data_IF_419003368447
#
_entry.id   IF_419003368447
#
_cell.length_a   1.000
_cell.length_b   1.000
_cell.length_c   1.000
_cell.angle_alpha   90.00
_cell.angle_beta   90.00
_cell.angle_gamma   90.00
#
_symmetry.space_group_name_H-M   'P 1'
#
loop_
_entity.id
_entity.type
_entity.pdbx_description
1 polymer ?
#
# COMPACT_ATOMS: atom_id res chain seq x y z
N UNK A 1 -9.36 25.53 -0.21
CA UNK A 1 -8.00 25.00 -0.25
C UNK A 1 -8.08 24.43 0.91
N UNK A 2 -8.38 23.80 1.96
CA UNK A 2 -7.95 23.08 3.34
C UNK A 2 -6.33 22.91 3.28
N UNK A 3 -5.97 23.69 3.96
CA UNK A 3 -4.84 23.23 4.57
C UNK A 3 -5.05 22.55 6.08
N UNK A 4 -4.69 21.30 6.07
CA UNK A 4 -4.85 20.65 7.66
C UNK A 4 -3.66 20.42 8.04
N UNK A 5 -2.85 21.34 8.54
CA UNK A 5 -2.02 21.59 9.43
C UNK A 5 -1.90 20.12 10.23
N UNK A 6 -1.48 18.85 9.54
CA UNK A 6 -0.78 18.28 10.84
C UNK A 6 -0.03 18.06 12.17
N UNK A 7 0.25 18.53 12.44
CA UNK A 7 1.58 18.57 13.69
C UNK A 7 1.72 17.52 14.59
N UNK A 8 2.38 16.70 13.98
CA UNK A 8 2.84 15.56 14.71
C UNK A 8 4.28 16.28 15.88
N UNK A 9 3.70 16.58 17.00
CA UNK A 9 4.53 17.10 18.01
C UNK A 9 5.20 15.88 18.58
N UNK A 10 6.30 15.38 18.16
CA UNK A 10 7.11 14.21 18.79
C UNK A 10 7.28 14.66 20.47
N UNK A 11 6.67 14.94 21.18
CA UNK A 11 7.61 15.07 22.29
C UNK A 11 8.25 14.08 22.92
N UNK A 12 9.50 13.65 23.88
CA UNK A 12 10.24 12.77 23.95
C UNK A 12 9.60 11.86 25.29
N UNK A 13 8.61 12.02 25.67
CA UNK A 13 8.02 11.49 26.55
C UNK A 13 6.71 10.99 26.62
N UNK A 14 6.56 9.54 26.52
CA UNK A 14 5.02 8.88 26.09
C UNK A 14 4.44 9.02 25.53
N UNK A 15 4.17 7.46 24.72
CA UNK A 15 4.07 6.81 23.34
C UNK A 15 2.69 7.53 23.05
N UNK A 16 2.48 7.76 22.10
CA UNK A 16 1.45 9.00 21.21
C UNK A 16 0.45 8.10 20.89
N UNK A 17 -0.68 7.99 21.25
CA UNK A 17 -1.65 7.05 20.82
C UNK A 17 -3.01 8.15 20.82
N UNK A 18 -2.78 9.44 20.81
CA UNK A 18 -3.51 10.54 20.92
C UNK A 18 -3.56 11.58 19.52
N UNK A 19 -4.38 11.98 19.01
CA UNK A 19 -4.40 13.21 18.17
C UNK A 19 -5.24 14.35 18.74
N UNK A 20 -4.35 15.47 18.62
CA UNK A 20 -4.90 16.97 18.90
C UNK A 20 -5.56 17.59 17.96
N UNK A 21 -6.82 17.78 18.21
CA UNK A 21 -7.37 18.67 16.90
C UNK A 21 -8.11 19.77 17.71
N UNK A 22 -8.07 21.11 16.69
CA UNK A 22 -8.75 22.21 17.24
C UNK A 22 -10.49 22.19 17.29
N UNK A 23 -10.83 22.44 18.23
CA UNK A 23 -12.81 22.49 18.21
C UNK A 23 -12.71 23.63 16.92
N UNK A 24 -12.51 24.91 17.15
CA UNK A 24 -12.60 26.30 16.18
C UNK A 24 -11.20 25.92 15.48
N UNK A 25 -11.33 25.74 14.25
CA UNK A 25 -10.33 25.89 13.17
C UNK A 25 -9.42 27.32 12.69
N UNK A 26 -10.24 27.84 13.51
CA UNK A 26 -10.41 29.57 12.92
C UNK A 26 -9.68 30.20 14.15
N UNK A 27 -9.62 29.30 15.16
CA UNK A 27 -8.83 30.13 16.58
C UNK A 27 -7.56 29.56 16.95
N UNK A 28 -7.24 30.01 17.46
CA UNK A 28 -5.19 29.82 17.85
C UNK A 28 -5.32 28.84 18.80
N UNK A 29 -4.30 27.62 18.40
CA UNK A 29 -4.09 26.13 19.07
C UNK A 29 -4.25 26.36 20.76
N UNK A 30 -5.15 26.72 21.84
CA UNK A 30 -5.01 26.79 23.06
C UNK A 30 -5.63 25.73 23.99
N UNK A 31 -5.29 25.57 24.96
CA UNK A 31 -5.80 24.57 25.27
C UNK A 31 -7.48 24.37 25.57
N UNK A 32 -7.85 25.49 25.82
CA UNK A 32 -9.90 25.55 25.30
C UNK A 32 -10.31 25.12 24.24
N UNK A 33 -9.35 25.90 23.34
CA UNK A 33 -9.55 24.98 21.68
C UNK A 33 -9.23 23.39 21.07
N UNK A 34 -8.36 23.37 21.76
CA UNK A 34 -8.02 21.49 21.84
C UNK A 34 -8.79 20.87 22.36
N UNK A 35 -9.16 19.39 21.66
CA UNK A 35 -9.55 17.72 22.31
C UNK A 35 -8.68 17.09 21.50
N UNK A 36 -8.44 15.89 22.63
CA UNK A 36 -7.59 15.24 21.95
C UNK A 36 -8.64 13.70 22.00
N UNK A 37 -8.02 13.09 21.33
CA UNK A 37 -8.56 11.97 20.92
C UNK A 37 -7.89 10.82 21.03
N UNK A 38 -8.35 9.36 21.49
CA UNK A 38 -7.48 8.30 21.57
C UNK A 38 -7.85 7.44 20.67
N UNK A 39 -7.52 7.01 19.84
CA UNK A 39 -7.44 5.20 19.01
C UNK A 39 -8.11 4.47 19.40
N UNK A 40 -9.77 3.89 19.33
CA UNK A 40 -9.58 2.32 20.10
C UNK A 40 -9.47 0.97 19.23
N UNK A 41 -8.81 1.21 17.89
CA UNK A 41 -8.41 0.56 17.45
C UNK A 41 -6.74 1.13 16.72
N UNK A 42 -5.94 -0.12 16.23
CA UNK A 42 -4.72 -0.20 15.53
C UNK A 42 -4.44 0.90 14.40
N UNK A 43 -3.77 1.50 14.60
CA UNK A 43 -3.61 2.87 13.55
C UNK A 43 -2.77 2.61 12.37
N UNK A 44 -3.46 3.18 11.13
CA UNK A 44 -2.04 2.93 10.32
C UNK A 44 -1.33 4.33 10.68
N UNK A 45 0.33 3.73 10.45
CA UNK A 45 1.28 4.41 10.00
C UNK A 45 2.57 4.22 11.73
N UNK A 46 1.73 3.22 12.93
CA UNK A 46 2.56 2.99 13.81
C UNK A 46 3.56 1.81 13.23
N UNK A 47 4.64 1.55 13.75
CA UNK A 47 6.08 0.84 13.39
C UNK A 47 5.40 -0.64 13.92
N UNK A 48 4.46 -0.62 14.55
CA UNK A 48 4.10 -1.91 15.16
C UNK A 48 2.87 -2.59 14.31
N UNK A 49 1.88 -1.68 13.59
CA UNK A 49 0.65 -2.01 12.85
C UNK A 49 0.92 -3.08 12.10
N UNK A 50 1.71 -3.32 10.88
CA UNK A 50 2.07 -4.47 10.10
C UNK A 50 2.32 -5.63 10.74
N UNK A 51 3.09 -5.53 11.80
CA UNK A 51 3.12 -7.03 12.74
C UNK A 51 1.96 -7.48 13.09
N UNK A 52 0.95 -6.81 13.89
CA UNK A 52 0.58 -6.83 14.79
C UNK A 52 -1.16 -7.68 13.62
N UNK A 53 -0.96 -6.80 12.10
CA UNK A 53 -2.09 -7.61 11.37
C UNK A 53 -1.97 -8.93 10.88
N UNK A 54 -0.52 -9.01 10.32
CA UNK A 54 0.40 -10.00 9.98
C UNK A 54 0.46 -11.35 10.81
N UNK A 55 0.49 -10.73 12.35
CA UNK A 55 0.21 -12.21 13.55
C UNK A 55 -1.41 -12.49 13.53
N UNK A 56 -2.09 -11.47 13.25
CA UNK A 56 -3.71 -11.99 13.00
C UNK A 56 -3.94 -12.36 12.35
N UNK A 57 -3.74 -12.08 10.88
CA UNK A 57 -3.88 -13.27 9.69
C UNK A 57 -3.10 -14.61 9.61
N UNK A 58 -2.27 -14.99 10.30
CA UNK A 58 -1.74 -15.79 10.68
C UNK A 58 -2.34 -16.84 11.55
N UNK A 59 -2.00 -16.38 12.81
CA UNK A 59 -3.80 -17.18 13.47
C UNK A 59 -4.48 -17.62 12.81
N UNK A 60 -5.58 -16.41 12.42
CA UNK A 60 -6.69 -16.81 11.92
C UNK A 60 -6.71 -18.02 10.68
N UNK A 61 -5.52 -18.11 9.93
CA UNK A 61 -5.42 -18.97 8.38
C UNK A 61 -5.07 -19.97 9.03
N UNK A 62 -3.84 -20.12 10.36
CA UNK A 62 -3.73 -21.64 10.52
C UNK A 62 -4.84 -22.14 11.57
N UNK A 63 -5.51 -22.01 12.66
CA UNK A 63 -6.35 -22.20 13.55
C UNK A 63 -7.72 -22.13 13.08
N UNK A 64 -8.53 -21.35 12.81
CA UNK A 64 -9.76 -21.07 12.59
C UNK A 64 -10.53 -21.38 11.28
N UNK A 65 -10.05 -21.71 10.10
CA UNK A 65 -10.92 -21.93 8.66
C UNK A 65 -10.34 -23.05 8.29
N UNK A 66 -12.10 -24.01 7.74
CA UNK A 66 -11.88 -25.27 7.43
C UNK A 66 -10.96 -25.14 5.96
N UNK A 67 -10.87 -23.88 5.19
CA UNK A 67 -10.56 -23.93 4.09
C UNK A 67 -8.97 -24.16 3.91
N UNK A 68 -8.56 -24.92 4.66
CA UNK A 68 -6.95 -25.53 4.67
C UNK A 68 -5.89 -24.96 3.74
N UNK A 69 -6.28 -25.38 2.34
CA UNK A 69 -5.62 -25.45 1.10
C UNK A 69 -5.58 -23.71 0.89
N UNK A 70 -6.59 -23.09 0.25
CA UNK A 70 -6.47 -21.42 0.32
C UNK A 70 -6.03 -21.07 1.73
N UNK A 71 -6.50 -21.46 2.58
CA UNK A 71 -5.37 -20.57 4.02
C UNK A 71 -3.95 -21.11 3.95
N UNK A 72 -3.32 -21.86 3.31
CA UNK A 72 -2.30 -21.63 2.81
C UNK A 72 -1.37 -20.36 1.56
N UNK A 73 -2.65 -20.70 0.43
CA UNK A 73 -2.17 -19.82 -0.44
C UNK A 73 -2.66 -18.45 -0.19
N UNK A 74 -3.43 -18.01 0.69
CA UNK A 74 -3.05 -16.68 1.32
C UNK A 74 -2.56 -16.17 2.04
N UNK A 75 -1.94 -16.82 3.09
CA UNK A 75 -1.02 -16.86 3.81
C UNK A 75 0.37 -15.85 3.05
N UNK A 76 1.03 -16.86 1.71
CA UNK A 76 2.02 -17.29 0.97
C UNK A 76 1.81 -15.66 -0.14
N UNK A 77 0.37 -15.50 -0.15
CA UNK A 77 0.21 -14.24 -1.13
C UNK A 77 -0.53 -12.97 -0.43
N UNK A 78 -0.26 -12.65 1.13
CA UNK A 78 -0.50 -11.24 1.95
C UNK A 78 0.51 -10.86 2.28
N UNK A 79 0.43 -9.35 1.15
CA UNK A 79 1.67 -8.69 1.69
C UNK A 79 0.72 -7.40 2.67
N UNK A 80 0.59 -6.82 3.36
CA UNK A 80 -0.22 -5.89 4.65
C UNK A 80 -1.50 -6.10 3.85
N UNK A 81 -1.67 -5.11 2.85
CA UNK A 81 -3.19 -4.89 2.53
C UNK A 81 -3.29 -5.26 0.99
N UNK A 82 -2.77 -5.91 0.51
CA UNK A 82 -3.02 -6.64 -1.01
C UNK A 82 -3.25 -8.52 -0.18
N UNK A 83 -4.23 -8.66 -1.33
CA UNK A 83 -4.29 -10.53 -1.62
C UNK A 83 -4.28 -10.70 -2.85
N UNK A 84 -3.18 -11.18 -3.12
CA UNK A 84 -2.71 -12.26 -3.98
C UNK A 84 -3.36 -13.51 -5.13
N UNK A 85 -4.39 -14.17 -5.55
CA UNK A 85 -4.82 -15.35 -5.63
C UNK A 85 -4.39 -15.51 -6.98
N UNK A 86 -4.22 -16.61 -7.31
CA UNK A 86 -3.82 -17.29 -8.35
C UNK A 86 -5.02 -18.52 -8.89
N UNK A 87 -5.84 -18.47 -10.30
CA UNK A 87 -6.46 -19.69 -10.37
C UNK A 87 -6.42 -19.88 -12.09
N UNK A 88 -6.67 -21.28 -11.95
CA UNK A 88 -6.34 -21.87 -13.44
C UNK A 88 -7.47 -21.36 -14.41
N UNK A 89 -8.67 -21.30 -13.87
CA UNK A 89 -10.26 -21.71 -14.57
C UNK A 89 -10.90 -20.27 -13.99
N UNK A 90 -12.03 -19.52 -14.76
CA UNK A 90 -12.83 -18.80 -14.60
C UNK A 90 -13.32 -19.66 -12.84
N UNK A 91 -14.56 -20.68 -12.72
CA UNK A 91 -15.14 -21.58 -11.48
C UNK A 91 -13.95 -21.05 -10.16
N UNK A 92 -12.64 -21.59 -10.42
CA UNK A 92 -11.66 -21.68 -9.43
C UNK A 92 -11.76 -20.28 -8.88
N UNK A 93 -11.38 -19.36 -9.75
CA UNK A 93 -11.15 -17.93 -9.14
C UNK A 93 -12.81 -17.81 -8.63
N UNK A 94 -14.14 -17.30 -9.30
CA UNK A 94 -15.00 -17.49 -8.25
C UNK A 94 -15.12 -18.14 -7.10
N UNK A 95 -14.82 -19.32 -6.80
CA UNK A 95 -14.92 -19.98 -5.71
C UNK A 95 -13.59 -19.13 -4.59
N UNK A 96 -12.29 -19.21 -5.08
CA UNK A 96 -11.18 -18.85 -4.33
C UNK A 96 -12.02 -16.75 -3.91
N UNK A 97 -12.52 -16.46 -4.76
CA UNK A 97 -13.17 -14.90 -4.25
C UNK A 97 -14.25 -14.91 -3.35
N UNK A 98 -15.08 -15.83 -3.43
CA UNK A 98 -16.13 -16.57 -2.36
C UNK A 98 -15.76 -16.73 -1.10
N UNK A 99 -14.37 -17.98 -1.20
CA UNK A 99 -14.19 -18.49 0.02
C UNK A 99 -13.08 -17.70 1.09
N UNK A 100 -12.03 -16.90 -0.01
CA UNK A 100 -11.21 -15.77 0.69
C UNK A 100 -12.28 -14.82 0.85
N UNK A 101 -12.87 -14.27 0.80
CA UNK A 101 -14.01 -13.49 1.34
C UNK A 101 -14.85 -13.78 2.37
N UNK A 102 -14.99 -14.58 2.71
CA UNK A 102 -15.80 -15.58 4.09
C UNK A 102 -14.62 -15.77 5.26
N UNK A 103 -13.19 -16.38 4.88
CA UNK A 103 -12.48 -16.49 5.46
C UNK A 103 -11.80 -15.20 6.41
N UNK A 104 -11.93 -13.89 5.63
CA UNK A 104 -11.58 -12.50 5.89
C UNK A 104 -12.48 -11.79 7.34
N UNK A 105 -14.10 -12.00 6.39
CA UNK A 105 -15.16 -11.63 7.02
C UNK A 105 -15.03 -12.99 8.83
N UNK A 106 -14.85 -13.44 9.01
CA UNK A 106 -14.79 -14.21 10.29
C UNK A 106 -13.57 -13.80 10.77
N UNK A 107 -12.52 -12.84 10.78
CA UNK A 107 -11.59 -11.77 11.54
C UNK A 107 -12.28 -10.80 11.01
N UNK A 108 -13.58 -10.38 10.82
CA UNK A 108 -14.24 -9.14 10.77
C UNK A 108 -13.62 -8.02 9.99
N UNK A 109 -12.93 -8.54 8.81
CA UNK A 109 -11.99 -7.91 7.67
C UNK A 109 -13.03 -8.21 6.16
N UNK A 110 -13.09 -6.49 6.08
CA UNK A 110 -13.92 -6.74 4.38
C UNK A 110 -12.54 -6.48 3.29
N UNK A 111 -12.47 -7.81 2.88
CA UNK A 111 -12.09 -8.10 1.88
C UNK A 111 -12.59 -7.03 0.15
N UNK A 112 -12.28 -6.08 0.08
CA UNK A 112 -12.12 -5.56 -1.18
C UNK A 112 -11.93 -4.81 -2.59
N UNK A 113 -12.35 -4.30 -3.79
CA UNK A 113 -11.38 -4.19 -4.93
C UNK A 113 -10.95 -5.33 -5.17
N UNK A 114 -11.72 -6.40 -5.39
CA UNK A 114 -11.50 -7.81 -6.50
C UNK A 114 -10.79 -7.05 -7.84
N UNK A 115 -10.20 -7.40 -8.38
CA UNK A 115 -9.80 -7.05 -10.33
C UNK A 115 -9.35 -8.38 -10.51
N UNK A 116 -9.37 -8.94 -11.59
CA UNK A 116 -9.22 -10.12 -12.13
C UNK A 116 -9.06 -9.96 -13.89
N UNK A 117 -7.60 -10.67 -14.35
CA UNK A 117 -7.53 -10.45 -15.85
C UNK A 117 -8.50 -11.07 -16.51
N UNK A 118 -10.02 -11.98 -15.88
CA UNK A 118 -10.61 -12.38 -16.99
C UNK A 118 -12.18 -11.33 -17.17
N UNK A 119 -12.88 -10.88 -17.76
CA UNK A 119 -14.24 -9.91 -18.12
C UNK A 119 -15.19 -11.04 -16.88
N UNK A 120 -15.06 -11.83 -17.72
CA UNK A 120 -16.74 -12.78 -17.26
C UNK A 120 -16.06 -12.86 -15.32
N UNK A 121 -14.97 -13.56 -15.28
CA UNK A 121 -15.08 -13.38 -13.52
C UNK A 121 -15.80 -12.21 -12.95
N UNK A 122 -14.91 -10.64 -13.06
CA UNK A 122 -15.19 -9.66 -13.13
C UNK A 122 -16.74 -9.48 -13.08
N UNK A 123 -17.59 -9.49 -13.75
CA UNK A 123 -18.96 -9.68 -14.26
C UNK A 123 -19.76 -10.62 -12.95
N UNK A 124 -19.03 -11.48 -12.17
CA UNK A 124 -20.02 -12.49 -11.34
C UNK A 124 -19.37 -11.69 -9.97
N UNK A 125 -18.35 -10.84 -9.89
CA UNK A 125 -18.05 -10.29 -8.64
C UNK A 125 -19.35 -9.50 -8.54
N UNK A 126 -19.53 -9.41 -7.26
CA UNK A 126 -20.17 -7.79 -6.65
C UNK A 126 -20.44 -6.78 -6.71
N UNK A 127 -20.55 -5.67 -7.51
CA UNK A 127 -20.23 -4.00 -7.73
C UNK A 127 -19.54 -3.58 -6.35
N UNK A 128 -20.46 -3.89 -5.23
CA UNK A 128 -19.46 -3.75 -3.33
C UNK A 128 -18.33 -4.12 -3.49
N UNK A 129 -17.88 -5.50 -4.00
CA UNK A 129 -16.76 -5.52 -3.65
C UNK A 129 -15.13 -5.33 -5.00
N UNK A 130 -16.27 -5.55 -6.17
CA UNK A 130 -15.27 -5.37 -7.35
C UNK A 130 -14.31 -3.86 -7.12
N UNK A 131 -13.15 -3.86 -7.94
CA UNK A 131 -12.64 -2.55 -7.92
C UNK A 131 -13.09 -2.01 -9.19
N UNK A 132 -13.36 -0.18 -9.15
CA UNK A 132 -13.99 0.28 -9.98
C UNK A 132 -12.85 1.01 -10.96
N UNK A 133 -11.84 0.48 -11.25
CA UNK A 133 -10.40 0.89 -12.24
C UNK A 133 -10.00 -0.69 -12.92
N UNK A 134 -9.52 -0.71 -13.87
CA UNK A 134 -9.26 -1.79 -14.47
C UNK A 134 -7.53 -1.58 -14.70
N UNK A 135 -6.82 -0.52 -13.72
CA UNK A 135 -5.26 -0.18 -13.05
C UNK A 135 -5.76 -0.14 -11.84
N UNK A 136 -4.56 -1.25 -11.33
CA UNK A 136 -4.49 -1.51 -9.67
C UNK A 136 -2.93 -1.19 -9.33
N UNK A 137 -2.71 -0.38 -8.18
CA UNK A 137 -1.51 -0.72 -7.69
C UNK A 137 -1.19 -1.98 -6.91
N UNK A 138 -0.22 -3.29 -7.26
CA UNK A 138 -0.03 -4.48 -6.77
C UNK A 138 1.44 -4.54 -6.20
N UNK A 139 1.67 -4.19 -4.85
CA UNK A 139 3.22 -4.37 -4.45
C UNK A 139 4.10 -2.97 -4.84
N UNK A 140 3.13 -1.55 -5.25
CA UNK A 140 3.81 -0.53 -5.41
C UNK A 140 3.66 -0.53 -7.27
N UNK A 141 3.43 -1.73 -8.05
CA UNK A 141 3.03 -1.28 -9.39
C UNK A 141 2.48 -1.59 -9.44
N UNK A 142 1.98 -0.53 -10.83
CA UNK A 142 0.68 -0.51 -11.39
C UNK A 142 0.85 -1.86 -12.25
N UNK A 143 -0.97 -2.37 -12.10
CA UNK A 143 -0.98 -3.49 -13.25
C UNK A 143 -1.87 -3.57 -13.81
N UNK A 144 -2.49 -3.59 -15.16
CA UNK A 144 -3.66 -3.71 -15.94
C UNK A 144 -3.87 -4.93 -15.97
N UNK A 145 -5.25 -4.92 -15.55
CA UNK A 145 -5.70 -6.02 -15.52
C UNK A 145 -6.07 -6.82 -17.20
N UNK A 146 -6.42 -6.03 -17.84
CA UNK A 146 -7.41 -5.88 -19.36
C UNK A 146 -6.12 -6.52 -20.18
N UNK A 147 -5.10 -5.82 -20.36
CA UNK A 147 -3.72 -6.07 -21.27
C UNK A 147 -2.83 -6.79 -20.01
N UNK A 148 -3.24 -7.69 -18.74
CA UNK A 148 -2.59 -8.47 -18.11
C UNK A 148 -1.16 -8.23 -18.44
N UNK A 149 -0.82 -6.56 -18.30
CA UNK A 149 0.43 -5.84 -18.21
C UNK A 149 0.91 -5.32 -16.94
N UNK A 150 2.38 -5.52 -16.40
CA UNK A 150 2.46 -4.59 -14.89
C UNK A 150 3.23 -3.53 -16.10
N UNK A 151 2.23 -2.74 -15.47
CA UNK A 151 2.92 -0.75 -15.91
C UNK A 151 4.03 -0.36 -14.83
N UNK A 152 5.36 -0.24 -15.70
CA UNK A 152 6.83 0.17 -15.01
C UNK A 152 6.65 1.84 -15.49
N UNK A 153 6.61 2.69 -14.87
CA UNK A 153 6.57 3.92 -14.46
C UNK A 153 7.89 4.57 -14.40
N UNK A 154 8.79 5.42 -15.35
CA UNK A 154 9.52 6.24 -15.28
C UNK A 154 9.07 7.42 -15.50
N UNK A 155 9.07 8.46 -14.73
CA UNK A 155 8.26 9.87 -15.19
C UNK A 155 9.60 10.72 -14.90
N UNK A 156 10.73 11.61 -15.94
CA UNK A 156 11.72 12.23 -15.26
C UNK A 156 10.99 13.75 -15.32
N UNK A 157 11.22 14.41 -13.76
CA UNK A 157 10.57 15.53 -13.56
C UNK A 157 11.68 16.32 -14.59
N UNK A 158 10.59 17.35 -14.31
CA UNK A 158 11.74 18.71 -15.39
C UNK A 158 12.12 19.80 -14.16
N UNK A 159 13.49 20.11 -14.18
CA UNK A 159 14.21 20.52 -12.82
C UNK A 159 14.55 22.31 -13.86
N UNK A 160 14.30 23.10 -13.55
CA UNK A 160 14.58 24.35 -13.97
C UNK A 160 16.24 24.43 -13.58
N UNK A 161 16.92 24.21 -12.73
CA UNK A 161 17.98 23.33 -12.54
C UNK A 161 18.89 22.16 -12.18
N UNK A 162 19.54 21.44 -12.51
CA UNK A 162 20.41 20.34 -12.34
C UNK A 162 21.42 20.02 -11.31
N UNK A 163 20.86 20.14 -10.34
CA UNK A 163 21.77 19.63 -9.16
C UNK A 163 22.07 18.38 -8.92
N UNK A 164 22.89 17.68 -8.11
CA UNK A 164 23.17 16.11 -7.57
C UNK A 164 22.35 15.61 -6.40
N UNK A 165 21.51 16.34 -5.86
CA UNK A 165 20.05 16.10 -5.49
C UNK A 165 19.43 15.86 -6.21
N UNK A 166 18.93 16.55 -7.27
CA UNK A 166 17.69 16.05 -8.16
C UNK A 166 18.24 15.19 -8.97
N UNK A 167 19.21 14.71 -9.37
CA UNK A 167 19.58 13.48 -9.96
C UNK A 167 19.32 12.28 -8.91
N UNK A 168 19.91 12.11 -8.00
CA UNK A 168 19.64 11.35 -6.82
C UNK A 168 18.38 11.35 -6.73
N UNK A 169 17.27 12.65 -6.20
CA UNK A 169 15.68 12.19 -6.44
C UNK A 169 15.22 11.55 -7.78
N UNK A 170 15.81 11.51 -9.37
CA UNK A 170 15.09 11.09 -10.30
C UNK A 170 15.54 9.53 -10.09
N UNK A 171 16.62 9.22 -9.59
CA UNK A 171 16.99 8.18 -9.75
C UNK A 171 16.25 6.81 -8.65
N UNK A 172 15.79 7.81 -7.08
CA UNK A 172 15.49 7.15 -5.93
C UNK A 172 14.24 7.14 -6.38
N UNK A 173 13.42 7.91 -7.00
CA UNK A 173 11.56 8.23 -7.44
C UNK A 173 11.13 7.16 -8.59
N UNK A 174 12.26 6.29 -8.97
CA UNK A 174 12.39 4.93 -10.26
C UNK A 174 11.57 4.29 -8.56
N UNK A 175 10.58 3.62 -8.31
CA UNK A 175 9.71 2.46 -7.74
C UNK A 175 9.96 1.12 -9.03
N UNK A 176 11.52 0.23 -8.23
CA UNK A 176 11.43 -0.96 -9.42
C UNK A 176 11.81 -2.06 -8.15
N UNK A 177 10.79 -2.46 -7.24
CA UNK A 177 11.48 -3.53 -6.30
C UNK A 177 11.73 -5.03 -7.22
N UNK A 178 11.96 -5.12 -8.28
CA UNK A 178 12.18 -6.43 -9.25
C UNK A 178 13.66 -6.23 -9.98
N UNK A 179 13.94 -4.86 -10.12
CA UNK A 179 15.27 -4.45 -10.81
C UNK A 179 15.34 -4.55 -11.88
N UNK A 180 13.86 -4.35 -12.77
CA UNK A 180 13.63 -4.81 -14.33
C UNK A 180 14.06 -3.38 -15.09
N UNK A 181 13.94 -2.65 -14.35
CA UNK A 181 14.37 -1.19 -14.76
C UNK A 181 15.89 -1.12 -15.05
N UNK A 182 17.02 -1.92 -14.18
CA UNK A 182 18.01 -1.60 -14.39
C UNK A 182 19.16 -1.02 -15.35
N UNK A 183 18.79 -2.12 -16.58
CA UNK A 183 19.69 -1.46 -17.89
C UNK A 183 19.44 -0.03 -18.29
N UNK A 184 18.14 0.57 -17.98
CA UNK A 184 17.63 1.76 -18.03
C UNK A 184 18.31 2.83 -16.60
N UNK A 185 18.31 2.03 -15.56
CA UNK A 185 18.92 2.94 -14.51
C UNK A 185 20.14 2.97 -14.07
N UNK A 186 20.82 1.86 -14.79
CA UNK A 186 22.34 1.85 -13.88
C UNK A 186 23.36 2.88 -14.51
N UNK A 187 22.62 3.50 -16.07
CA UNK A 187 24.23 4.67 -16.50
C UNK A 187 23.46 5.85 -15.50
N UNK A 188 22.36 6.21 -15.08
CA UNK A 188 22.01 7.02 -14.28
C UNK A 188 22.84 6.81 -12.80
N UNK A 189 22.63 5.83 -12.20
CA UNK A 189 23.16 5.27 -10.60
C UNK A 189 25.15 5.81 -11.03
N UNK A 190 25.70 5.02 -11.86
CA UNK A 190 26.90 5.17 -12.28
C UNK A 190 27.31 6.83 -12.82
N UNK A 191 26.66 7.63 -13.44
CA UNK A 191 26.78 9.06 -13.29
C UNK A 191 26.41 9.36 -11.63
N UNK A 192 25.40 9.24 -10.94
CA UNK A 192 25.48 9.71 -9.33
C UNK A 192 26.58 9.43 -8.91
N UNK A 193 27.40 8.22 -8.93
CA UNK A 193 28.79 7.76 -8.51
C UNK A 193 29.44 8.55 -9.01
N UNK A 194 29.71 9.18 -10.01
CA UNK A 194 31.03 9.99 -11.33
C UNK A 194 30.95 11.24 -10.41
N UNK A 195 29.93 11.80 -10.19
CA UNK A 195 29.37 13.16 -9.46
C UNK A 195 29.98 13.09 -8.13
N UNK A 196 29.87 11.98 -6.85
CA UNK A 196 30.68 11.78 -5.65
C UNK A 196 32.00 11.73 -6.02
N UNK A 197 32.54 10.92 -6.62
CA UNK A 197 33.79 10.77 -7.05
C UNK A 197 35.03 12.41 -6.95
N UNK A 198 34.15 13.37 -7.71
CA UNK A 198 34.76 13.97 -8.92
C UNK A 198 34.24 15.59 -7.93
N UNK A 199 33.38 15.26 -6.34
CA UNK A 199 33.09 16.31 -5.44
C UNK A 199 32.39 17.28 -6.04
N UNK A 200 31.19 17.09 -6.87
CA UNK A 200 30.63 18.13 -6.97
C UNK A 200 29.41 17.99 -6.01
N UNK A 201 28.71 18.86 -5.37
CA UNK A 201 27.62 19.39 -5.08
C UNK A 201 26.56 19.38 -5.92
#
# INVERSE_FOLDING_TARGET
MWRRLFCKSVSRRSRCHSVSQAKDPTRPPTETNLVEYRFTRVTFGLNCSPFLLAGTIKYHLQENTPHKELAKEVYSNVYVDNVILKASNEEEAIEKYRKSKAIFAEMNVNLRRYLTNNEKVNKDIPSQDKSMHSVTKVLGVCWDAVKDHLILNSQLASHSAITKPTISEHIASIYDPMEWLTPLTLRGKLFLQLLWLLGYD
#
